data_IF_333017972248
#
_entry.id   IF_333017972248
#
_cell.length_a   1.000
_cell.length_b   1.000
_cell.length_c   1.000
_cell.angle_alpha   90.00
_cell.angle_beta   90.00
_cell.angle_gamma   90.00
#
_symmetry.space_group_name_H-M   'P 1'
#
loop_
_entity.id
_entity.type
_entity.pdbx_description
1 polymer ?
#
# COMPACT_ATOMS: atom_id res chain seq x y z
N UNK A 1 8.83 -11.57 53.86
CA UNK A 1 8.12 -11.45 52.63
C UNK A 1 8.76 -11.63 51.25
N UNK A 2 8.67 -12.64 50.70
CA UNK A 2 9.26 -13.00 49.14
C UNK A 2 8.92 -11.94 48.35
N UNK A 3 9.85 -10.83 47.58
CA UNK A 3 9.53 -10.32 46.27
C UNK A 3 9.58 -11.31 45.27
N UNK A 4 8.44 -12.14 44.73
CA UNK A 4 8.17 -12.50 43.49
C UNK A 4 6.90 -12.27 42.75
N UNK A 5 7.16 -10.69 42.27
CA UNK A 5 6.34 -10.40 41.73
C UNK A 5 6.90 -9.54 40.02
N UNK A 6 8.32 -9.61 40.08
CA UNK A 6 9.04 -9.00 38.70
C UNK A 6 9.20 -9.98 37.56
N UNK A 7 9.23 -10.81 38.49
CA UNK A 7 9.54 -12.31 37.03
C UNK A 7 8.48 -12.55 36.48
N UNK A 8 6.82 -12.52 37.02
CA UNK A 8 5.68 -13.14 36.70
C UNK A 8 5.25 -11.73 35.27
N UNK A 9 5.48 -10.87 35.79
CA UNK A 9 5.40 -9.26 34.75
C UNK A 9 6.57 -9.16 33.59
N UNK A 10 7.84 -9.35 33.40
CA UNK A 10 8.43 -9.76 32.46
C UNK A 10 8.21 -11.24 31.70
N UNK A 11 7.24 -12.31 32.46
CA UNK A 11 7.61 -13.10 31.62
C UNK A 11 5.85 -13.64 30.85
N UNK A 12 5.20 -12.25 31.34
CA UNK A 12 3.94 -12.02 30.86
C UNK A 12 3.80 -11.15 29.43
N UNK A 13 5.04 -10.14 30.07
CA UNK A 13 5.20 -8.73 28.42
C UNK A 13 5.97 -10.15 27.46
N UNK A 14 6.64 -10.81 27.75
CA UNK A 14 7.88 -11.09 26.67
C UNK A 14 6.65 -12.51 25.96
N UNK A 15 5.65 -13.29 26.76
CA UNK A 15 4.73 -14.06 25.73
C UNK A 15 3.09 -12.58 25.01
N UNK A 16 3.41 -11.74 25.35
CA UNK A 16 2.26 -11.06 24.67
C UNK A 16 3.04 -10.00 23.57
N UNK A 17 4.88 -9.86 23.71
CA UNK A 17 5.14 -9.81 22.53
C UNK A 17 5.77 -10.79 21.32
N UNK A 18 5.79 -12.23 21.98
CA UNK A 18 5.55 -13.38 21.13
C UNK A 18 4.03 -13.49 19.88
N UNK A 19 3.04 -12.74 20.76
CA UNK A 19 1.80 -12.92 20.24
C UNK A 19 1.46 -12.03 19.56
N UNK A 20 2.49 -10.79 18.73
CA UNK A 20 2.21 -10.10 17.91
C UNK A 20 1.38 -11.04 16.73
N UNK A 21 -0.02 -10.70 16.16
CA UNK A 21 0.21 -11.41 14.91
C UNK A 21 1.17 -11.26 13.78
N UNK A 22 1.43 -12.57 13.16
CA UNK A 22 2.24 -12.79 12.01
C UNK A 22 1.45 -11.53 11.02
N UNK A 23 2.33 -11.33 9.88
CA UNK A 23 2.02 -10.38 8.97
C UNK A 23 0.95 -11.53 8.48
N UNK A 24 1.20 -12.41 7.91
CA UNK A 24 0.35 -13.74 7.62
C UNK A 24 -1.16 -13.85 8.26
N UNK A 25 -1.14 -13.50 9.50
CA UNK A 25 -2.44 -13.62 10.59
C UNK A 25 -3.10 -12.43 10.31
N UNK A 26 -2.56 -10.93 10.51
CA UNK A 26 -2.70 -9.73 9.91
C UNK A 26 -3.45 -9.63 8.71
N UNK A 27 -2.71 -10.00 7.98
CA UNK A 27 -3.52 -10.21 5.90
C UNK A 27 -4.50 -11.07 6.02
N UNK A 28 -4.96 -11.97 6.52
CA UNK A 28 -5.85 -12.88 6.63
C UNK A 28 -7.02 -12.28 7.64
N UNK A 29 -6.51 -11.31 8.33
CA UNK A 29 -8.21 -11.17 9.03
C UNK A 29 -7.61 -9.70 9.15
N UNK A 30 -7.10 -8.76 8.71
CA UNK A 30 -7.52 -7.46 7.47
C UNK A 30 -8.18 -7.44 6.80
N UNK A 31 -9.48 -6.90 7.02
CA UNK A 31 -10.56 -6.44 5.80
C UNK A 31 -10.31 -5.11 5.82
N UNK A 32 -9.83 -4.41 4.65
CA UNK A 32 -9.70 -3.08 3.99
C UNK A 32 -10.90 -3.20 3.33
N UNK A 33 -11.41 -2.47 2.85
CA UNK A 33 -12.38 -2.05 1.50
C UNK A 33 -12.42 -0.33 1.64
N UNK A 34 -12.32 0.66 1.18
CA UNK A 34 -12.71 1.54 1.21
C UNK A 34 -12.84 2.91 0.13
N UNK A 35 -14.19 3.59 0.35
CA UNK A 35 -14.30 4.17 -0.81
C UNK A 35 -14.53 5.47 -0.48
N UNK A 36 -13.96 6.75 -0.70
CA UNK A 36 -14.21 7.98 -0.58
C UNK A 36 -15.09 9.09 -1.82
N UNK A 37 -15.15 10.01 -1.66
CA UNK A 37 -15.84 10.84 -2.60
C UNK A 37 -14.82 12.04 -2.27
N UNK A 38 -14.05 12.67 -3.67
CA UNK A 38 -14.17 13.80 -3.33
C UNK A 38 -14.62 15.03 -4.40
N UNK A 39 -14.95 15.83 -3.49
CA UNK A 39 -15.94 17.01 -3.84
C UNK A 39 -15.19 18.62 -3.85
N UNK A 40 -15.61 18.95 -5.12
CA UNK A 40 -15.04 20.58 -5.02
C UNK A 40 -16.21 21.76 -5.25
N UNK A 41 -16.13 22.40 -4.57
CA UNK A 41 -17.56 23.63 -4.51
C UNK A 41 -18.98 22.39 -4.63
N UNK A 42 -19.09 21.70 -3.72
CA UNK A 42 -20.43 20.84 -3.26
C UNK A 42 -20.68 19.60 -4.30
N UNK A 43 -19.68 19.96 -5.32
CA UNK A 43 -20.01 18.78 -6.48
C UNK A 43 -19.26 17.62 -6.43
N UNK A 44 -19.48 16.61 -6.69
CA UNK A 44 -18.61 14.93 -6.74
C UNK A 44 -17.79 15.25 -8.19
N UNK A 45 -16.10 15.65 -7.72
CA UNK A 45 -15.22 15.89 -9.03
C UNK A 45 -14.58 14.54 -8.92
N UNK A 46 -14.43 13.65 -7.59
CA UNK A 46 -13.98 12.27 -7.86
C UNK A 46 -14.13 11.10 -6.71
N UNK A 47 -13.35 9.90 -7.02
CA UNK A 47 -13.38 9.00 -5.52
C UNK A 47 -11.90 8.48 -5.79
N UNK A 48 -11.81 8.11 -4.44
CA UNK A 48 -10.53 6.58 -4.41
C UNK A 48 -10.95 5.96 -3.07
N UNK A 49 -10.97 4.84 -4.37
CA UNK A 49 -10.67 2.92 -3.42
C UNK A 49 -9.86 3.08 -3.04
N UNK A 50 -9.80 1.76 -2.05
CA UNK A 50 -8.42 1.30 -1.52
C UNK A 50 -9.08 -0.03 -0.78
N UNK A 51 -8.09 -0.96 -1.55
CA UNK A 51 -8.72 -2.49 -1.22
C UNK A 51 -7.24 -3.25 -0.73
N UNK A 52 -7.24 -4.03 0.29
CA UNK A 52 -6.14 -4.55 0.73
C UNK A 52 -6.68 -6.25 0.51
N UNK A 53 -6.11 -7.01 -0.01
CA UNK A 53 -6.43 -8.70 -0.23
C UNK A 53 -5.16 -9.62 -0.30
N UNK A 54 -5.17 -10.94 0.06
CA UNK A 54 -3.92 -11.79 0.01
C UNK A 54 -3.86 -11.97 -1.88
N UNK A 55 -2.48 -12.50 -1.82
CA UNK A 55 -2.68 -12.86 -3.20
C UNK A 55 -3.10 -14.52 -2.92
N UNK A 56 -3.95 -14.81 -4.46
CA UNK A 56 -3.78 -16.56 -4.81
C UNK A 56 -3.31 -17.34 -4.03
N UNK A 57 -1.93 -16.54 -4.11
CA UNK A 57 -0.61 -18.09 -3.63
C UNK A 57 -0.36 -17.84 -2.18
N UNK A 58 -1.40 -17.02 -1.43
CA UNK A 58 -0.96 -16.59 0.02
C UNK A 58 -0.07 -15.76 0.43
N UNK A 59 1.21 -15.72 -0.11
CA UNK A 59 2.74 -15.29 -0.22
C UNK A 59 2.72 -13.76 0.14
N UNK A 60 1.65 -12.62 -0.29
CA UNK A 60 2.01 -11.35 -0.55
C UNK A 60 0.40 -10.30 0.14
N UNK A 61 0.38 -9.73 0.63
CA UNK A 61 -0.64 -8.72 0.50
C UNK A 61 -0.72 -7.76 -0.78
N UNK A 62 -1.32 -7.73 -1.42
CA UNK A 62 -2.04 -7.03 -2.20
C UNK A 62 -2.60 -5.85 -2.00
N UNK A 63 -2.27 -4.76 -2.20
CA UNK A 63 -2.66 -3.06 -1.80
C UNK A 63 -3.24 -2.61 -3.12
N UNK A 64 -4.56 -2.35 -3.25
CA UNK A 64 -5.07 -1.66 -4.17
C UNK A 64 -5.39 -0.38 -4.05
N UNK A 65 -5.12 0.96 -4.84
CA UNK A 65 -5.48 2.00 -4.48
C UNK A 65 -5.98 2.63 -5.94
N UNK A 66 -7.09 3.31 -6.26
CA UNK A 66 -7.67 3.62 -7.50
C UNK A 66 -8.32 5.16 -6.89
N UNK A 67 -7.75 5.73 -7.69
CA UNK A 67 -8.12 7.43 -8.10
C UNK A 67 -8.71 7.40 -9.14
N UNK A 68 -9.34 8.59 -9.13
CA UNK A 68 -10.41 9.02 -10.68
C UNK A 68 -10.68 10.37 -9.91
N UNK A 69 -9.93 11.32 -10.87
CA UNK A 69 -11.09 12.71 -10.64
C UNK A 69 -11.10 13.71 -11.73
N UNK A 70 -12.11 14.24 -11.85
CA UNK A 70 -12.45 14.65 -12.48
C UNK A 70 -12.42 16.69 -12.24
N UNK A 71 -11.43 17.18 -12.83
CA UNK A 71 -11.04 18.63 -12.77
C UNK A 71 -11.97 19.66 -13.99
N UNK A 72 -12.31 20.78 -13.32
CA UNK A 72 -12.59 21.90 -14.21
C UNK A 72 -12.35 23.09 -14.03
N UNK A 73 -11.06 23.79 -15.13
CA UNK A 73 -10.74 25.33 -14.91
C UNK A 73 -11.19 25.79 -16.17
N UNK A 74 -12.52 26.84 -16.09
CA UNK A 74 -12.89 27.53 -17.19
C UNK A 74 -13.43 26.23 -18.40
N UNK A 75 -13.32 26.28 -19.23
CA UNK A 75 -13.64 25.93 -20.64
C UNK A 75 -12.68 23.86 -20.66
N UNK A 76 -12.03 24.20 -19.61
CA UNK A 76 -10.87 22.85 -19.73
C UNK A 76 -11.10 21.77 -18.67
N UNK A 77 -11.63 20.79 -18.93
CA UNK A 77 -12.02 19.63 -18.93
C UNK A 77 -10.54 18.38 -18.32
N UNK A 78 -10.03 18.38 -17.16
CA UNK A 78 -9.43 17.37 -17.38
C UNK A 78 -10.36 16.16 -16.33
N UNK A 79 -9.29 14.68 -17.19
CA UNK A 79 -9.82 13.79 -16.16
C UNK A 79 -8.93 13.04 -16.12
N UNK A 80 -7.99 12.82 -14.42
CA UNK A 80 -6.81 11.66 -14.43
C UNK A 80 -7.53 10.71 -13.64
N UNK A 81 -7.23 9.60 -13.88
CA UNK A 81 -7.54 7.91 -13.37
C UNK A 81 -6.22 7.47 -12.96
N UNK A 82 -5.80 6.95 -11.86
CA UNK A 82 -4.58 5.92 -11.55
C UNK A 82 -5.35 5.20 -10.70
N UNK A 83 -4.56 3.78 -10.78
CA UNK A 83 -4.45 2.38 -10.41
C UNK A 83 -2.55 1.92 -9.93
N UNK A 84 -2.70 2.38 -8.64
CA UNK A 84 -1.95 1.62 -7.83
C UNK A 84 -1.82 0.30 -7.26
N UNK A 85 -1.06 -1.12 -7.70
CA UNK A 85 -1.16 -2.09 -6.97
C UNK A 85 0.35 -2.32 -6.04
N UNK A 86 0.19 -2.57 -4.66
CA UNK A 86 1.18 -2.80 -4.23
C UNK A 86 1.43 -3.91 -3.61
N UNK A 87 2.42 -4.75 -3.17
CA UNK A 87 2.90 -5.78 -2.90
C UNK A 87 3.89 -6.04 -1.98
N UNK A 88 3.60 -6.94 -0.45
CA UNK A 88 4.09 -6.48 0.37
C UNK A 88 4.50 -8.48 0.83
N UNK A 89 5.70 -8.66 1.05
CA UNK A 89 5.94 -10.12 0.96
C UNK A 89 5.80 -10.20 3.10
N UNK A 90 4.77 -11.50 3.04
CA UNK A 90 3.84 -11.46 4.51
C UNK A 90 5.41 -12.45 5.36
N UNK A 91 6.05 -12.73 4.88
CA UNK A 91 7.41 -13.07 5.98
C UNK A 91 8.58 -12.06 6.10
N UNK A 92 8.60 -11.22 5.35
CA UNK A 92 9.69 -10.09 5.42
C UNK A 92 8.57 -8.91 6.06
N UNK A 93 7.44 -8.75 5.62
CA UNK A 93 6.92 -7.19 5.38
C UNK A 93 7.57 -6.65 4.98
N UNK A 94 8.37 -6.45 3.84
CA UNK A 94 8.75 -5.56 2.62
C UNK A 94 8.01 -5.61 1.74
N UNK A 95 8.17 -5.02 1.03
CA UNK A 95 7.88 -3.84 -0.27
C UNK A 95 8.21 -4.76 -1.26
N UNK A 96 7.85 -6.00 -1.87
CA UNK A 96 8.26 -6.87 -3.01
C UNK A 96 7.87 -6.17 -4.81
N UNK A 97 6.81 -5.83 -5.00
CA UNK A 97 6.84 -4.92 -6.26
C UNK A 97 5.74 -3.89 -6.07
N UNK A 98 5.34 -3.39 -6.99
CA UNK A 98 3.88 -2.50 -7.25
C UNK A 98 3.98 -2.16 -8.89
N UNK A 99 3.27 -2.06 -9.28
CA UNK A 99 2.52 -1.44 -10.01
C UNK A 99 1.92 -0.42 -10.43
N UNK A 100 1.96 0.58 -10.50
CA UNK A 100 1.19 2.08 -11.39
C UNK A 100 0.48 2.02 -12.46
N UNK A 101 -0.40 2.44 -12.51
CA UNK A 101 -1.14 2.71 -14.22
C UNK A 101 -2.03 4.26 -14.07
N UNK A 102 -1.19 5.31 -14.88
CA UNK A 102 -2.03 6.57 -14.72
C UNK A 102 -2.13 6.65 -16.20
N UNK A 103 -3.54 7.28 -16.53
CA UNK A 103 -3.97 8.49 -17.36
C UNK A 103 -4.41 9.65 -17.22
N UNK A 104 -3.53 10.63 -17.44
CA UNK A 104 -4.06 12.18 -17.77
C UNK A 104 -4.49 11.99 -18.66
N UNK A 105 -5.41 12.65 -19.08
CA UNK A 105 -6.47 13.12 -20.43
C UNK A 105 -6.07 12.26 -21.53
N UNK A 106 -5.69 11.52 -21.78
CA UNK A 106 -5.39 10.11 -22.60
C UNK A 106 -4.07 9.99 -22.73
N UNK A 107 -2.86 10.03 -22.10
CA UNK A 107 -1.66 9.93 -22.02
C UNK A 107 -1.18 9.04 -20.66
N UNK A 108 -1.03 7.58 -21.05
CA UNK A 108 -1.14 6.77 -19.99
C UNK A 108 0.60 7.20 -19.78
N UNK A 109 1.01 6.63 -18.76
CA UNK A 109 2.35 6.61 -18.20
C UNK A 109 1.92 5.04 -16.97
N UNK A 110 2.93 4.26 -16.92
CA UNK A 110 2.93 2.84 -16.18
C UNK A 110 3.90 2.78 -15.79
N UNK A 111 4.35 2.38 -14.76
CA UNK A 111 5.68 2.11 -13.48
C UNK A 111 5.26 0.71 -12.93
N UNK A 112 6.39 0.33 -13.06
CA UNK A 112 6.23 -1.15 -12.33
C UNK A 112 7.54 -1.26 -11.66
N UNK A 113 8.06 -1.40 -10.25
CA UNK A 113 8.62 -2.05 -9.33
C UNK A 113 8.73 -3.41 -8.85
N UNK A 114 9.88 -3.85 -9.13
CA UNK A 114 10.00 -5.17 -8.65
C UNK A 114 11.24 -5.54 -7.78
N UNK A 115 11.03 -6.40 -6.61
CA UNK A 115 12.55 -6.31 -5.54
C UNK A 115 13.81 -7.23 -6.68
N UNK A 116 14.56 -6.71 -6.61
CA UNK A 116 15.94 -7.35 -7.07
C UNK A 116 17.14 -7.31 -6.34
N UNK A 117 17.48 -8.57 -5.43
CA UNK A 117 18.13 -8.50 -3.98
C UNK A 117 17.71 -7.31 -3.21
N UNK A 118 18.76 -6.45 -2.49
CA UNK A 118 18.00 -5.20 -1.90
C UNK A 118 17.82 -3.91 -2.48
N UNK A 119 17.43 -4.13 -3.66
CA UNK A 119 16.96 -3.16 -3.97
C UNK A 119 15.78 -2.97 -5.05
N UNK A 120 14.74 -2.38 -5.16
CA UNK A 120 13.71 -1.98 -5.87
C UNK A 120 14.08 -1.58 -7.51
N UNK A 121 14.02 -2.25 -8.67
CA UNK A 121 14.02 -1.75 -10.25
C UNK A 121 13.02 -1.46 -10.71
N UNK A 122 12.40 0.08 -10.73
CA UNK A 122 11.37 0.40 -11.68
C UNK A 122 11.47 0.76 -12.87
N UNK A 123 10.59 0.32 -13.32
CA UNK A 123 10.93 0.74 -15.03
C UNK A 123 9.70 1.87 -15.45
N UNK A 124 9.26 2.86 -15.86
CA UNK A 124 8.54 3.44 -15.85
C UNK A 124 8.32 3.79 -17.46
N UNK A 125 7.05 3.67 -18.44
CA UNK A 125 6.99 3.44 -19.55
C UNK A 125 5.93 4.62 -20.13
N UNK A 126 5.97 5.31 -20.80
CA UNK A 126 5.05 6.41 -21.46
C UNK A 126 4.82 6.10 -22.84
N UNK A 127 4.44 7.07 -23.82
CA UNK A 127 4.30 6.55 -25.27
C UNK A 127 5.56 6.74 -25.93
N UNK A 128 6.30 7.86 -25.61
CA UNK A 128 7.61 8.12 -25.92
C UNK A 128 8.96 7.67 -25.39
N UNK A 129 9.02 6.85 -24.34
CA UNK A 129 9.88 7.09 -23.83
C UNK A 129 10.00 5.89 -22.55
N UNK A 130 11.17 4.87 -22.23
CA UNK A 130 10.94 3.86 -21.28
C UNK A 130 12.13 4.07 -20.77
N UNK A 131 12.01 4.08 -19.58
CA UNK A 131 13.71 4.09 -18.59
C UNK A 131 13.25 3.15 -17.46
N UNK A 132 14.18 3.13 -16.63
CA UNK A 132 14.85 1.94 -15.89
C UNK A 132 15.99 2.36 -14.83
N UNK A 133 15.32 2.04 -13.72
CA UNK A 133 16.23 2.98 -12.16
C UNK A 133 16.45 1.78 -11.54
N UNK A 134 17.35 1.90 -10.82
CA UNK A 134 17.42 0.99 -9.16
C UNK A 134 17.16 1.62 -7.72
N UNK A 135 16.62 1.51 -7.23
CA UNK A 135 16.38 2.38 -5.83
C UNK A 135 16.24 1.74 -4.80
N UNK A 136 17.00 2.14 -3.32
CA UNK A 136 17.23 0.65 -2.63
C UNK A 136 15.39 0.50 -1.78
N UNK A 137 15.13 -0.16 -1.55
CA UNK A 137 13.91 -0.33 -0.96
C UNK A 137 13.17 0.28 0.43
N UNK A 138 12.37 0.70 0.00
CA UNK A 138 12.01 2.18 1.20
C UNK A 138 12.08 1.13 2.44
N UNK A 139 11.88 1.94 3.44
CA UNK A 139 12.08 1.31 4.79
C UNK A 139 10.77 0.64 5.41
N UNK A 140 9.38 1.40 4.57
CA UNK A 140 8.36 1.17 4.66
C UNK A 140 7.70 -0.37 4.47
N UNK A 141 7.59 -0.21 5.60
CA UNK A 141 6.90 -1.87 5.62
C UNK A 141 5.14 -1.87 5.73
N UNK A 142 4.71 -3.30 5.43
CA UNK A 142 3.35 -3.64 6.14
C UNK A 142 3.14 -3.23 7.62
N UNK A 143 3.63 -3.30 8.41
CA UNK A 143 3.53 -3.00 9.73
C UNK A 143 3.39 -1.10 10.01
N UNK A 144 4.18 -0.18 9.25
CA UNK A 144 3.99 0.64 9.34
C UNK A 144 2.40 1.47 8.46
N UNK A 145 2.21 0.57 7.57
CA UNK A 145 1.13 0.54 6.00
C UNK A 145 -0.77 0.45 8.06
N UNK A 146 -0.21 -0.69 7.99
CA UNK A 146 -1.08 -1.68 9.05
C UNK A 146 -1.48 -0.34 10.16
N UNK A 147 -0.46 0.46 10.70
CA UNK A 147 -0.56 0.81 11.60
C UNK A 147 -1.02 2.90 11.49
N UNK A 148 -0.85 3.30 10.07
CA UNK A 148 -1.53 4.63 9.28
C UNK A 148 -3.25 4.23 9.55
N UNK A 149 -3.37 3.16 8.89
CA UNK A 149 -4.67 2.53 8.63
C UNK A 149 -5.57 2.54 9.79
N UNK A 150 -5.20 2.01 11.09
CA UNK A 150 -6.14 1.84 12.09
C UNK A 150 -6.44 2.64 12.58
N UNK A 151 -6.60 4.49 12.26
CA UNK A 151 -6.56 5.55 12.75
C UNK A 151 -7.95 6.15 11.58
N UNK A 152 -8.19 5.94 10.78
CA UNK A 152 -9.42 5.93 9.57
C UNK A 152 -10.49 5.14 9.68
#
# INVERSE_FOLDING_TARGET
>A
MRRCFPILLVALLWRAALAAPTYEQFARDFKHDLAFGFYLQGQKAGYLTSKAELTPDGKSLKWEQTNVMRTQFGNNQALNRSTELTYYDLETGQLVGFRWVGDSNGDMLTRTGRKVGDHLEIETQSPTQKTTRKVPIPRETLAEMAHLHRFL
#
